data_IF_690407139621
#
_entry.id   IF_690407139621
#
_cell.length_a   1.000
_cell.length_b   1.000
_cell.length_c   1.000
_cell.angle_alpha   90.00
_cell.angle_beta   90.00
_cell.angle_gamma   90.00
#
_symmetry.space_group_name_H-M   'P 1'
#
loop_
_entity.id
_entity.type
_entity.pdbx_description
1 polymer ?
#
# COMPACT_ATOMS: atom_id res chain seq x y z
N UNK A 1 -6.18 -9.97 28.27
CA UNK A 1 -5.80 -8.47 27.98
C UNK A 1 -6.70 -8.30 26.59
N UNK A 2 -8.09 -8.03 26.16
CA UNK A 2 -8.34 -7.79 25.14
C UNK A 2 -7.78 -6.76 24.16
N UNK A 3 -7.40 -7.43 23.08
CA UNK A 3 -6.46 -6.63 21.83
C UNK A 3 -7.23 -5.82 20.88
N UNK A 4 -7.35 -4.59 21.36
CA UNK A 4 -8.39 -4.29 21.09
C UNK A 4 -7.14 -3.90 19.30
N UNK A 5 -8.04 -4.11 18.15
CA UNK A 5 -7.65 -4.16 16.71
C UNK A 5 -8.16 -2.81 15.96
N UNK A 6 -6.97 -1.65 15.96
CA UNK A 6 -7.25 -0.28 14.91
C UNK A 6 -7.94 -0.83 14.17
N UNK A 7 -9.14 0.09 13.44
CA UNK A 7 -9.35 -0.24 12.27
C UNK A 7 -9.05 -0.39 11.09
N UNK A 8 -8.03 0.62 10.82
CA UNK A 8 -7.23 0.64 9.70
C UNK A 8 -6.33 -0.83 9.59
N UNK A 9 -5.87 -1.67 10.63
CA UNK A 9 -5.21 -2.76 10.60
C UNK A 9 -6.49 -3.51 10.27
N UNK A 10 -7.60 -3.73 10.83
CA UNK A 10 -8.92 -4.84 10.25
C UNK A 10 -8.94 -4.57 9.02
N UNK A 11 -9.20 -2.91 8.03
CA UNK A 11 -9.31 -2.57 6.90
C UNK A 11 -8.34 -3.29 5.77
N UNK A 12 -6.98 -3.04 6.50
CA UNK A 12 -5.54 -3.13 5.48
C UNK A 12 -5.85 -5.08 5.30
N UNK A 13 -5.80 -5.50 6.81
CA UNK A 13 -5.61 -6.90 6.38
C UNK A 13 -7.23 -7.64 5.70
N UNK A 14 -8.38 -7.07 5.41
CA UNK A 14 -9.63 -7.89 4.80
C UNK A 14 -9.29 -7.06 3.25
N UNK A 15 -9.11 -5.79 2.56
CA UNK A 15 -8.91 -5.67 1.28
C UNK A 15 -7.05 -6.32 1.11
N UNK A 16 -6.21 -6.29 1.47
CA UNK A 16 -5.11 -6.39 0.97
C UNK A 16 -5.10 -7.63 -0.04
N UNK A 17 -5.42 -9.08 0.58
CA UNK A 17 -5.32 -10.15 -0.33
C UNK A 17 -6.07 -9.97 -1.62
N UNK A 18 -7.11 -8.72 -1.64
CA UNK A 18 -7.93 -8.98 -3.11
C UNK A 18 -6.77 -8.55 -4.48
N UNK A 19 -5.84 -8.07 -3.98
CA UNK A 19 -4.91 -7.45 -5.03
C UNK A 19 -4.78 -6.52 -6.09
N UNK A 20 -5.58 -4.82 -5.30
CA UNK A 20 -6.02 -3.93 -5.97
C UNK A 20 -5.00 -2.89 -5.46
N UNK A 21 -4.02 -3.40 -4.60
CA UNK A 21 -2.78 -2.33 -3.62
C UNK A 21 -3.07 -2.50 -2.52
N UNK A 22 -2.08 -1.77 -2.28
CA UNK A 22 -2.02 -1.25 -0.51
C UNK A 22 -3.18 -0.79 -0.31
N UNK A 23 -4.29 -1.01 0.56
CA UNK A 23 -5.63 -0.51 0.62
C UNK A 23 -5.35 1.09 1.96
N UNK A 24 -5.76 2.52 1.10
CA UNK A 24 -5.64 3.18 2.46
C UNK A 24 -6.57 3.23 3.21
N UNK A 25 -6.74 3.60 4.66
CA UNK A 25 -7.70 3.89 5.73
C UNK A 25 -7.97 5.32 5.41
N UNK A 26 -6.84 6.15 5.13
CA UNK A 26 -6.67 7.88 4.74
C UNK A 26 -6.69 7.98 3.41
N UNK A 27 -8.06 8.39 2.65
CA UNK A 27 -7.90 8.23 1.10
C UNK A 27 -7.90 9.52 0.86
N UNK A 28 -8.08 10.81 1.72
CA UNK A 28 -7.85 12.36 1.36
C UNK A 28 -6.86 13.05 1.19
N UNK A 29 -6.15 13.70 0.44
CA UNK A 29 -4.62 14.62 0.28
C UNK A 29 -5.21 15.51 1.82
N UNK A 30 -3.72 15.71 2.45
CA UNK A 30 -4.10 16.22 3.70
C UNK A 30 -3.70 18.08 3.77
N UNK A 31 -4.58 18.50 4.60
CA UNK A 31 -4.98 20.10 3.88
C UNK A 31 -4.06 21.24 4.10
N UNK A 32 -3.33 20.51 4.20
CA UNK A 32 -1.83 21.16 4.54
C UNK A 32 -0.88 21.61 3.53
N UNK A 33 -1.33 20.14 2.51
CA UNK A 33 -0.18 20.16 1.28
C UNK A 33 -1.79 21.41 0.02
N UNK A 34 0.23 21.68 -1.05
CA UNK A 34 -0.60 22.73 -1.89
C UNK A 34 -1.47 22.44 -2.87
N UNK A 35 -2.83 23.46 -2.97
CA UNK A 35 -3.46 23.14 -3.56
C UNK A 35 -3.07 22.28 -5.29
N UNK A 36 -2.23 22.66 -6.15
CA UNK A 36 -1.89 21.98 -6.94
C UNK A 36 -1.73 20.21 -6.93
N UNK A 37 -1.38 19.85 -5.40
CA UNK A 37 -1.43 18.50 -4.58
C UNK A 37 -2.46 18.28 -4.83
N UNK A 38 -3.07 18.68 -4.30
CA UNK A 38 -4.59 18.39 -3.34
C UNK A 38 -5.47 18.11 -4.64
N UNK A 39 -5.56 19.28 -5.44
CA UNK A 39 -6.29 18.65 -6.45
C UNK A 39 -6.36 17.59 -7.28
N UNK A 40 -5.28 16.40 -7.01
CA UNK A 40 -4.35 15.53 -8.21
C UNK A 40 -5.03 14.29 -6.67
N UNK A 41 -4.44 14.82 -5.34
CA UNK A 41 -3.94 13.36 -4.66
C UNK A 41 -2.78 12.68 -4.81
N UNK A 42 -2.34 11.79 -3.89
CA UNK A 42 -1.02 11.07 -4.06
C UNK A 42 -1.17 10.44 -5.54
N UNK A 43 -0.25 10.93 -6.28
CA UNK A 43 0.44 10.86 -7.97
C UNK A 43 1.25 9.69 -8.01
N UNK A 44 1.76 8.90 -9.57
CA UNK A 44 2.93 8.27 -9.54
C UNK A 44 3.97 9.27 -9.42
N UNK A 45 4.46 8.36 -9.10
CA UNK A 45 6.10 9.39 -8.55
C UNK A 45 6.23 9.80 -7.45
N UNK A 46 4.98 9.57 -6.40
CA UNK A 46 5.28 10.17 -4.84
C UNK A 46 5.81 9.03 -4.33
N UNK A 47 6.91 9.82 -3.45
CA UNK A 47 8.13 9.15 -2.74
C UNK A 47 7.30 9.53 -1.13
N UNK A 48 7.46 8.64 -0.75
CA UNK A 48 6.47 8.77 1.03
C UNK A 48 6.63 7.27 1.44
N UNK A 49 6.00 7.23 2.83
CA UNK A 49 6.28 6.28 3.64
C UNK A 49 4.43 5.86 4.75
N UNK A 50 4.27 4.56 4.67
CA UNK A 50 3.01 4.20 4.78
C UNK A 50 2.99 4.05 6.44
N UNK A 51 1.91 5.29 6.84
CA UNK A 51 1.57 5.68 8.69
C UNK A 51 1.11 3.69 9.39
N UNK A 52 0.93 3.41 10.17
CA UNK A 52 0.55 2.52 11.24
C UNK A 52 -1.01 2.51 10.78
N UNK A 53 -1.73 3.84 11.08
CA UNK A 53 -3.11 4.55 11.07
C UNK A 53 -3.61 4.24 9.37
N UNK A 54 -2.77 3.54 8.54
CA UNK A 54 -3.50 3.43 7.28
C UNK A 54 -3.17 4.68 6.55
N UNK A 55 -2.59 5.68 7.07
CA UNK A 55 -2.48 7.03 5.72
C UNK A 55 -0.93 6.98 5.06
N UNK A 56 -0.90 7.45 3.77
CA UNK A 56 -0.23 7.87 3.01
C UNK A 56 0.45 9.14 3.39
N UNK A 57 1.98 9.03 3.78
CA UNK A 57 3.06 10.36 4.37
C UNK A 57 3.88 10.79 2.77
N UNK A 58 3.48 11.85 1.69
CA UNK A 58 3.75 12.02 1.24
C UNK A 58 5.16 13.20 1.64
N UNK A 59 6.29 13.35 0.65
CA UNK A 59 7.24 13.93 1.00
C UNK A 59 7.93 14.70 -0.29
N UNK A 60 7.86 13.66 -1.12
CA UNK A 60 8.07 15.02 -2.81
C UNK A 60 7.71 13.98 -3.43
N UNK A 61 7.77 14.26 -4.92
CA UNK A 61 7.49 13.44 -6.46
C UNK A 61 8.43 13.52 -6.86
N UNK A 62 9.31 12.28 -7.42
CA UNK A 62 10.49 11.91 -8.46
C UNK A 62 10.16 12.44 -9.80
N UNK A 63 9.42 12.65 -10.74
CA UNK A 63 8.92 13.55 -11.39
C UNK A 63 8.91 14.71 -11.74
N UNK A 64 8.62 15.59 -10.47
CA UNK A 64 8.31 16.85 -10.68
C UNK A 64 9.63 17.97 -10.18
N UNK A 65 9.58 18.68 -11.04
CA UNK A 65 11.20 19.67 -10.33
C UNK A 65 10.96 20.38 -9.03
N UNK A 66 11.61 20.91 -8.54
CA UNK A 66 11.32 21.95 -7.39
C UNK A 66 12.33 23.43 -8.07
N UNK A 67 11.30 24.06 -8.40
CA UNK A 67 11.59 25.74 -8.15
C UNK A 67 11.97 26.65 -7.23
N UNK A 68 11.26 26.12 -6.22
CA UNK A 68 11.50 26.68 -4.99
C UNK A 68 10.43 27.13 -4.43
N UNK A 69 9.19 27.46 -4.56
CA UNK A 69 8.21 28.05 -4.87
C UNK A 69 7.45 26.80 -3.57
N UNK A 70 6.75 27.51 -2.60
CA UNK A 70 5.28 27.09 -1.71
C UNK A 70 3.91 26.31 -2.54
N UNK A 71 3.89 26.56 -3.81
CA UNK A 71 2.63 26.25 -4.06
C UNK A 71 2.89 24.81 -5.34
N UNK A 72 4.31 24.51 -5.26
CA UNK A 72 4.53 23.33 -6.16
C UNK A 72 4.17 22.15 -5.83
N UNK A 73 4.30 21.04 -6.29
CA UNK A 73 4.70 19.81 -5.76
C UNK A 73 5.35 19.40 -4.91
N UNK A 74 6.56 19.76 -5.17
CA UNK A 74 8.08 19.51 -4.25
C UNK A 74 7.84 20.68 -3.15
N UNK A 75 7.30 21.34 -2.28
CA UNK A 75 7.16 22.26 -1.49
C UNK A 75 7.95 22.01 -0.25
N UNK A 76 8.11 20.31 0.49
CA UNK A 76 9.08 20.56 1.37
C UNK A 76 10.71 20.93 0.58
N UNK A 77 10.94 20.66 -0.64
CA UNK A 77 12.51 20.85 -1.17
C UNK A 77 12.56 19.42 -1.64
N UNK A 78 13.16 18.77 -1.72
CA UNK A 78 14.21 17.78 -2.68
C UNK A 78 15.26 17.22 -2.09
N UNK A 79 15.80 15.63 -2.20
CA UNK A 79 16.52 15.24 -1.74
C UNK A 79 18.00 15.85 -2.19
N UNK A 80 19.32 16.03 -1.80
CA UNK A 80 20.77 16.50 -2.59
C UNK A 80 20.59 15.67 -3.45
N UNK A 81 21.39 15.99 -4.53
CA UNK A 81 21.85 15.86 -5.82
C UNK A 81 20.43 15.53 -6.69
N UNK A 82 19.35 15.65 -6.29
CA UNK A 82 18.11 15.16 -6.94
C UNK A 82 17.81 15.78 -8.41
N UNK A 83 17.56 15.11 -9.51
CA UNK A 83 17.66 15.59 -10.84
C UNK A 83 16.53 14.78 -10.93
N UNK A 84 15.01 14.95 -11.55
CA UNK A 84 13.75 14.59 -11.96
C UNK A 84 13.99 13.05 -12.59
N UNK A 85 13.26 12.65 -12.38
CA UNK A 85 13.24 11.24 -13.23
C UNK A 85 12.16 11.82 -14.85
N UNK A 86 12.34 11.36 -15.99
CA UNK A 86 11.85 12.37 -16.87
C UNK A 86 10.90 11.30 -17.13
N UNK A 87 9.27 11.73 -16.52
CA UNK A 87 7.87 11.16 -16.54
C UNK A 87 7.73 10.63 -18.63
N UNK A 88 7.51 9.95 -18.95
CA UNK A 88 6.79 9.53 -20.47
C UNK A 88 5.43 9.16 -20.07
N UNK A 89 5.08 10.44 -20.89
CA UNK A 89 3.44 10.07 -20.62
C UNK A 89 2.63 8.77 -21.56
N UNK A 90 3.28 8.55 -22.44
CA UNK A 90 3.01 7.54 -23.27
C UNK A 90 3.15 6.15 -22.63
N UNK A 91 3.57 5.83 -21.38
CA UNK A 91 4.04 4.81 -20.28
C UNK A 91 2.77 4.90 -19.04
N UNK A 92 2.01 6.05 -19.51
CA UNK A 92 0.48 6.41 -18.46
C UNK A 92 -0.70 5.86 -18.36
N UNK A 93 -0.64 5.03 -17.88
CA UNK A 93 -2.38 4.36 -18.41
C UNK A 93 -3.10 5.05 -17.61
N UNK A 94 -4.65 5.16 -18.07
CA UNK A 94 -5.98 5.75 -16.99
C UNK A 94 -6.69 5.27 -17.62
N UNK A 95 -7.57 4.70 -16.65
CA UNK A 95 -8.81 4.22 -16.94
C UNK A 95 -9.59 4.93 -16.01
N UNK A 96 -10.35 5.70 -16.50
CA UNK A 96 -11.78 6.97 -15.47
C UNK A 96 -12.22 5.64 -15.12
N UNK A 97 -13.39 4.84 -15.44
CA UNK A 97 -14.05 3.88 -14.98
C UNK A 97 -13.80 2.94 -14.95
N UNK A 98 -12.41 2.82 -13.95
CA UNK A 98 -11.78 1.29 -13.63
C UNK A 98 -12.75 0.26 -12.83
N UNK A 99 -13.54 1.06 -11.77
CA UNK A 99 -13.88 0.81 -11.05
C UNK A 99 -15.82 1.36 -11.33
N UNK A 100 -17.00 0.61 -11.77
CA UNK A 100 -17.96 1.33 -12.19
C UNK A 100 -18.91 2.04 -11.10
N UNK A 101 -19.94 2.28 -11.05
CA UNK A 101 -20.74 3.42 -9.60
C UNK A 101 -20.95 2.14 -9.11
N UNK A 102 -20.82 1.94 -7.93
CA UNK A 102 -21.52 1.44 -6.50
C UNK A 102 -21.07 0.08 -6.63
N UNK A 103 -19.50 0.19 -6.49
CA UNK A 103 -18.37 -0.41 -6.54
C UNK A 103 -18.16 -1.03 -5.28
N UNK A 104 -18.70 -2.63 -4.72
CA UNK A 104 -17.89 -2.52 -3.33
C UNK A 104 -16.83 -3.70 -3.16
N UNK A 105 -16.26 -3.68 -2.20
CA UNK A 105 -14.57 -4.16 -1.86
C UNK A 105 -14.83 -4.54 -0.38
N UNK A 106 -14.98 -5.99 -0.18
CA UNK A 106 -15.22 -6.73 1.05
C UNK A 106 -15.92 -8.09 1.05
N UNK A 107 -16.16 -8.83 1.69
CA UNK A 107 -17.06 -9.83 2.33
C UNK A 107 -18.10 -9.48 2.95
N UNK A 108 -18.95 -9.48 1.68
CA UNK A 108 -20.57 -9.10 1.99
C UNK A 108 -21.83 -9.39 1.34
N UNK A 109 -22.76 -8.82 1.66
CA UNK A 109 -23.59 -9.14 0.90
C UNK A 109 -24.04 -7.20 1.15
N UNK A 110 -24.81 -7.43 -0.16
CA UNK A 110 -26.00 -5.90 -0.05
C UNK A 110 -27.16 -6.29 -0.73
N UNK A 111 -28.22 -5.42 -0.08
CA UNK A 111 -29.79 -5.36 -0.61
C UNK A 111 -30.22 -4.18 -0.89
N UNK A 112 -30.43 -3.38 -1.92
CA UNK A 112 -30.67 -2.12 -1.95
C UNK A 112 -32.04 -2.74 -2.53
N UNK A 113 -32.98 -1.51 -2.02
CA UNK A 113 -34.30 -1.03 -2.17
C UNK A 113 -34.50 0.73 -3.01
N UNK A 114 -35.03 0.38 -4.29
CA UNK A 114 -35.28 1.82 -4.45
C UNK A 114 -36.84 1.93 -4.41
N UNK A 115 -37.17 3.61 -4.37
CA UNK A 115 -38.14 4.27 -4.04
C UNK A 115 -38.35 5.69 -5.50
N UNK A 116 -39.33 5.71 -6.50
CA UNK A 116 -39.13 6.89 -6.94
C UNK A 116 -40.48 7.22 -7.03
N UNK A 117 -40.30 8.37 -7.50
CA UNK A 117 -41.66 9.53 -6.80
C UNK A 117 -40.89 10.29 -8.25
N UNK A 118 -42.26 11.82 -8.62
CA UNK A 118 -41.83 12.13 -10.02
C UNK A 118 -41.19 13.32 -9.98
N UNK A 119 -40.03 13.65 -8.92
CA UNK A 119 -39.36 14.49 -8.76
C UNK A 119 -38.32 13.74 -7.60
N UNK A 120 -38.51 12.84 -7.36
CA UNK A 120 -36.96 12.03 -6.95
C UNK A 120 -36.83 10.82 -6.48
N UNK A 121 -36.01 9.75 -6.74
CA UNK A 121 -35.69 8.62 -6.72
C UNK A 121 -35.02 8.37 -5.20
N UNK A 122 -34.92 7.74 -4.26
CA UNK A 122 -34.69 7.82 -2.97
C UNK A 122 -33.97 5.68 -3.58
N UNK A 123 -32.61 5.45 -2.97
CA UNK A 123 -32.22 4.27 -2.69
C UNK A 123 -31.60 3.81 -1.29
N UNK A 124 -32.20 3.14 -0.85
CA UNK A 124 -31.58 2.47 0.36
C UNK A 124 -30.72 1.00 0.12
N UNK A 125 -29.55 0.93 0.69
CA UNK A 125 -29.00 -0.18 0.39
C UNK A 125 -28.25 -1.17 1.55
N UNK A 126 -28.46 -1.63 1.99
CA UNK A 126 -28.64 -2.51 3.14
C UNK A 126 -27.15 -3.64 3.15
N UNK A 127 -26.06 -3.30 3.76
CA UNK A 127 -25.39 -4.42 3.37
C UNK A 127 -24.67 -4.95 4.80
N UNK A 128 -24.77 -6.06 4.87
CA UNK A 128 -23.99 -7.07 6.27
C UNK A 128 -22.75 -7.58 5.39
N UNK A 129 -21.67 -6.91 6.29
CA UNK A 129 -20.24 -7.34 6.09
C UNK A 129 -19.38 -8.28 7.35
N UNK A 130 -18.04 -8.78 6.61
CA UNK A 130 -17.29 -9.39 7.51
C UNK A 130 -16.48 -8.56 7.88
N UNK A 131 -16.19 -8.16 9.05
CA UNK A 131 -15.02 -7.31 9.81
C UNK A 131 -14.61 -5.85 8.85
N UNK A 132 -14.71 -6.03 7.46
CA UNK A 132 -14.25 -4.79 6.64
C UNK A 132 -14.99 -5.06 5.35
N UNK A 133 -15.08 -3.65 5.02
CA UNK A 133 -16.13 -2.98 3.79
C UNK A 133 -15.51 -1.51 2.79
N UNK A 134 -15.29 -1.77 2.19
CA UNK A 134 -15.74 -0.55 1.22
C UNK A 134 -16.44 -0.30 0.28
N UNK A 135 -17.44 0.80 0.14
CA UNK A 135 -18.49 1.03 -0.76
C UNK A 135 -17.57 2.28 -1.38
N UNK A 136 -17.59 2.42 -3.06
CA UNK A 136 -17.79 3.52 -3.88
C UNK A 136 -18.47 3.71 -4.54
N UNK A 137 -19.85 4.82 -4.28
CA UNK A 137 -20.83 4.90 -4.93
C UNK A 137 -20.57 5.64 -6.28
N UNK A 138 -19.65 6.85 -6.60
CA UNK A 138 -19.35 7.72 -7.92
C UNK A 138 -18.36 6.92 -8.88
N UNK A 139 -18.24 5.13 -8.50
CA UNK A 139 -16.64 4.68 -9.19
C UNK A 139 -15.64 5.27 -8.61
N UNK A 140 -14.08 4.22 -9.53
CA UNK A 140 -13.35 4.97 -9.21
C UNK A 140 -12.48 4.72 -10.69
N UNK A 141 -11.24 5.78 -10.18
CA UNK A 141 -10.59 5.60 -11.81
C UNK A 141 -9.19 4.84 -10.99
N UNK A 142 -8.64 4.46 -12.35
CA UNK A 142 -7.30 4.13 -11.90
C UNK A 142 -5.96 4.50 -12.71
N UNK A 143 -5.25 5.13 -11.87
CA UNK A 143 -3.90 5.17 -12.86
C UNK A 143 -2.79 4.28 -12.63
N UNK A 144 -2.06 4.24 -13.64
CA UNK A 144 -0.75 3.12 -13.62
C UNK A 144 0.41 3.43 -14.65
N UNK A 145 1.50 3.42 -14.26
CA UNK A 145 2.63 3.64 -14.85
C UNK A 145 3.46 2.14 -15.15
N UNK A 146 3.71 1.78 -16.47
CA UNK A 146 3.67 1.07 -17.14
C UNK A 146 5.51 0.75 -16.87
N UNK A 147 6.06 1.33 -17.30
CA UNK A 147 7.86 1.73 -17.61
C UNK A 147 8.27 1.50 -15.44
N UNK A 148 8.00 0.81 -14.72
CA UNK A 148 7.95 0.52 -13.23
C UNK A 148 9.89 0.08 -13.48
N UNK A 149 10.23 -0.45 -14.60
CA UNK A 149 11.53 -0.56 -14.79
C UNK A 149 12.52 0.50 -14.55
N UNK A 150 12.16 1.39 -15.00
CA UNK A 150 13.33 2.81 -14.75
C UNK A 150 12.76 3.40 -13.52
N UNK A 151 11.46 2.83 -12.99
CA UNK A 151 11.10 4.17 -11.28
C UNK A 151 12.20 3.30 -10.60
N UNK A 152 12.30 1.76 -10.73
CA UNK A 152 12.96 0.94 -9.80
C UNK A 152 14.47 1.53 -10.09
N UNK A 153 14.77 1.36 -11.23
CA UNK A 153 16.72 1.85 -10.99
C UNK A 153 16.31 3.13 -10.64
N UNK A 154 15.98 3.90 -10.91
CA UNK A 154 15.83 5.08 -10.35
C UNK A 154 16.13 4.99 -8.74
N UNK A 155 15.24 4.74 -8.22
CA UNK A 155 14.97 4.51 -6.80
C UNK A 155 16.19 4.10 -5.77
N UNK A 156 16.42 2.35 -6.68
CA UNK A 156 17.72 1.80 -6.10
C UNK A 156 19.01 3.19 -6.16
N UNK A 157 18.86 3.91 -7.13
CA UNK A 157 20.35 4.81 -7.62
C UNK A 157 20.11 5.91 -5.97
N UNK A 158 18.87 6.13 -5.87
CA UNK A 158 18.62 7.29 -4.75
C UNK A 158 17.80 6.94 -3.30
N UNK A 159 18.19 5.98 -3.31
CA UNK A 159 17.14 5.20 -1.62
C UNK A 159 18.43 5.78 -0.53
N UNK A 160 19.29 5.54 -0.33
CA UNK A 160 19.63 6.18 0.59
C UNK A 160 19.69 7.83 0.84
N UNK A 161 20.06 8.60 -0.04
CA UNK A 161 19.48 10.05 -0.18
C UNK A 161 18.19 10.40 0.07
N UNK A 162 17.46 9.65 -0.34
CA UNK A 162 15.85 9.66 0.05
C UNK A 162 15.54 9.45 1.80
N UNK A 163 16.28 8.72 2.36
CA UNK A 163 16.16 7.85 3.73
C UNK A 163 16.80 9.69 4.51
N UNK A 164 18.09 9.74 3.90
CA UNK A 164 18.40 11.12 4.88
C UNK A 164 17.94 11.91 4.50
N UNK A 165 17.32 12.54 3.18
CA UNK A 165 16.29 13.68 2.87
C UNK A 165 15.08 13.73 4.15
N UNK A 166 14.60 12.23 3.86
CA UNK A 166 13.00 12.03 4.76
C UNK A 166 13.59 12.16 6.82
N UNK A 167 14.34 11.69 6.72
CA UNK A 167 14.77 11.23 8.12
C UNK A 167 15.84 12.60 9.11
N UNK A 168 16.60 13.51 7.91
CA UNK A 168 17.64 14.16 8.34
C UNK A 168 16.89 15.50 8.46
N UNK A 169 16.55 15.80 6.79
CA UNK A 169 15.63 17.23 6.83
C UNK A 169 14.66 17.48 6.78
N UNK A 170 13.89 16.46 6.51
CA UNK A 170 12.26 16.50 7.51
C UNK A 170 11.91 15.69 8.57
N UNK A 171 13.00 15.33 9.26
CA UNK A 171 12.40 14.63 10.35
C UNK A 171 11.19 13.70 10.79
N UNK A 172 11.10 13.30 10.00
CA UNK A 172 10.13 12.20 9.77
C UNK A 172 10.41 10.91 10.80
N UNK A 173 11.43 10.33 10.99
CA UNK A 173 11.73 9.28 11.47
C UNK A 173 11.59 8.09 10.90
N UNK A 174 11.21 7.91 9.43
CA UNK A 174 10.61 6.79 8.61
C UNK A 174 11.77 5.86 8.85
N UNK A 175 10.86 4.25 9.57
CA UNK A 175 11.66 2.86 9.95
C UNK A 175 12.29 2.74 8.52
N UNK A 176 13.55 2.04 8.41
CA UNK A 176 14.12 1.31 7.52
C UNK A 176 13.03 0.55 6.92
N UNK A 177 12.82 0.06 5.58
CA UNK A 177 11.55 -0.39 5.53
C UNK A 177 10.80 -0.03 4.85
N UNK A 178 10.33 1.42 5.27
CA UNK A 178 8.75 2.06 5.23
C UNK A 178 8.69 2.90 4.19
N UNK A 179 10.05 3.31 3.41
CA UNK A 179 9.84 4.38 2.19
C UNK A 179 8.59 3.35 0.65
N UNK A 180 8.31 3.69 0.27
CA UNK A 180 6.86 3.50 -0.52
C UNK A 180 6.82 4.44 -1.70
N UNK A 181 7.36 3.99 -2.65
CA UNK A 181 7.18 4.74 -4.01
C UNK A 181 6.16 4.26 -5.10
N UNK A 182 4.94 5.57 -5.29
CA UNK A 182 3.86 5.62 -5.94
C UNK A 182 4.32 5.07 -7.44
N UNK A 183 3.72 3.89 -7.82
CA UNK A 183 3.86 3.43 -9.13
C UNK A 183 2.10 3.70 -10.17
N UNK A 184 1.49 3.11 -9.26
CA UNK A 184 0.02 3.36 -9.44
C UNK A 184 -0.78 3.88 -8.44
N UNK A 185 -2.01 4.19 -8.70
CA UNK A 185 -3.36 4.31 -7.90
C UNK A 185 -4.79 4.69 -8.35
N UNK A 186 -5.67 3.81 -7.55
CA UNK A 186 -6.91 3.63 -7.72
C UNK A 186 -7.61 5.21 -6.67
N UNK A 187 -8.71 6.06 -7.58
CA UNK A 187 -9.03 7.19 -7.01
C UNK A 187 -10.68 7.25 -7.03
N UNK A 188 -11.19 7.96 -5.79
CA UNK A 188 -12.97 8.22 -6.18
C UNK A 188 -12.88 9.40 -5.78
N UNK A 189 -13.91 10.12 -5.66
CA UNK A 189 -14.45 11.22 -4.73
C UNK A 189 -15.89 11.05 -3.90
N UNK A 190 -16.06 9.57 -3.75
CA UNK A 190 -16.91 9.54 -2.81
C UNK A 190 -16.59 8.02 -2.32
N UNK A 191 -16.78 8.01 -0.90
CA UNK A 191 -16.24 6.41 -0.87
C UNK A 191 -16.84 6.46 1.36
N UNK A 192 -17.06 5.11 1.32
CA UNK A 192 -17.53 4.68 2.84
C UNK A 192 -16.65 3.13 3.12
N UNK A 193 -15.80 3.37 4.29
CA UNK A 193 -15.31 2.42 4.52
C UNK A 193 -15.67 1.83 6.18
N UNK A 194 -16.06 0.68 6.14
CA UNK A 194 -16.64 0.36 7.57
C UNK A 194 -16.06 -0.92 7.86
N UNK A 195 -15.76 -0.74 9.11
CA UNK A 195 -14.87 -2.17 10.25
C UNK A 195 -15.26 -2.22 11.05
N UNK A 196 -15.57 -3.70 11.41
CA UNK A 196 -15.69 -4.34 12.93
C UNK A 196 -15.09 -5.24 13.10
N UNK A 197 -14.76 -5.58 14.58
CA UNK A 197 -14.01 -6.46 15.39
C UNK A 197 -14.59 -7.69 15.45
N UNK A 198 -15.77 -7.35 15.73
CA UNK A 198 -16.57 -9.07 15.30
C UNK A 198 -17.07 -9.20 14.07
N UNK A 199 -16.90 -10.86 13.67
CA UNK A 199 -17.55 -11.32 12.21
C UNK A 199 -18.89 -10.96 11.49
N UNK A 200 -19.63 -9.86 11.70
CA UNK A 200 -21.08 -9.61 11.55
C UNK A 200 -21.66 -8.59 12.13
N UNK A 201 -21.51 -7.70 10.69
CA UNK A 201 -21.83 -6.35 11.19
C UNK A 201 -23.12 -5.90 10.34
N UNK A 202 -24.09 -4.73 10.20
CA UNK A 202 -24.96 -4.40 9.06
C UNK A 202 -24.94 -2.72 9.25
N UNK A 203 -24.52 -1.94 8.15
CA UNK A 203 -25.11 -0.87 7.58
C UNK A 203 -25.99 -0.41 7.00
N UNK A 204 -26.50 1.10 6.79
CA UNK A 204 -27.81 0.98 6.10
C UNK A 204 -27.18 2.55 5.35
N UNK A 205 -26.80 2.20 4.19
CA UNK A 205 -26.77 3.44 3.18
C UNK A 205 -27.37 4.11 2.79
N UNK A 206 -27.96 5.02 2.97
CA UNK A 206 -29.19 5.76 1.95
C UNK A 206 -28.77 6.54 0.96
N UNK A 207 -29.00 6.55 -0.04
CA UNK A 207 -28.75 7.64 -1.51
C UNK A 207 -30.02 8.31 -1.86
N UNK A 208 -30.00 9.78 -1.83
CA UNK A 208 -30.83 10.41 -2.04
C UNK A 208 -30.52 11.10 -3.94
N UNK A 209 -31.53 10.93 -4.48
CA UNK A 209 -31.32 11.95 -5.81
C UNK A 209 -32.72 12.39 -6.35
N UNK A 210 -32.13 14.20 -6.17
CA UNK A 210 -33.34 14.83 -6.19
C UNK A 210 -32.94 15.68 -7.58
N UNK A 211 -33.78 15.06 -8.56
CA UNK A 211 -33.92 16.74 -10.27
C UNK A 211 -34.49 18.00 -9.85
N UNK A 212 -33.42 18.81 -9.62
CA UNK A 212 -33.82 20.09 -9.80
C UNK A 212 -33.77 20.70 -10.79
N UNK A 213 -34.55 21.66 -11.99
CA UNK A 213 -34.27 22.53 -13.06
C UNK A 213 -33.08 21.80 -13.76
N UNK A 214 -33.46 20.74 -14.11
CA UNK A 214 -32.18 19.94 -15.31
C UNK A 214 -30.96 19.77 -14.25
N UNK A 215 -30.47 20.05 -12.81
CA UNK A 215 -29.81 19.68 -12.04
C UNK A 215 -29.79 18.46 -11.30
N UNK A 216 -29.30 17.33 -11.24
CA UNK A 216 -29.35 15.91 -10.56
C UNK A 216 -28.04 16.03 -8.87
N UNK A 217 -28.78 16.35 -7.78
CA UNK A 217 -28.47 16.53 -6.86
C UNK A 217 -28.51 15.08 -6.28
N UNK A 218 -27.51 14.77 -5.88
CA UNK A 218 -26.76 13.48 -5.38
C UNK A 218 -26.43 13.54 -3.94
N UNK A 219 -27.20 13.11 -2.74
CA UNK A 219 -26.72 12.75 -1.57
C UNK A 219 -26.71 12.13 -0.85
N UNK A 220 -25.62 11.49 0.65
CA UNK A 220 -25.33 10.21 0.64
C UNK A 220 -25.55 9.95 2.05
N UNK A 221 -26.18 9.49 3.13
CA UNK A 221 -25.81 9.13 4.23
C UNK A 221 -25.68 7.85 5.01
N UNK A 222 -25.38 7.37 5.47
CA UNK A 222 -25.06 6.40 6.34
C UNK A 222 -25.46 6.35 7.72
N UNK A 223 -26.44 5.14 8.07
CA UNK A 223 -27.04 4.92 9.69
C UNK A 223 -26.20 3.69 10.00
N UNK A 224 -25.69 3.47 11.55
CA UNK A 224 -25.02 2.49 11.75
C UNK A 224 -25.76 1.74 12.73
N UNK A 225 -26.05 0.38 12.25
CA UNK A 225 -26.93 -0.58 12.81
C UNK A 225 -25.52 -1.68 13.09
N UNK A 226 -24.93 -1.22 14.50
CA UNK A 226 -24.01 -2.55 15.31
C UNK A 226 -22.96 -1.54 15.80
N UNK A 227 -21.52 -2.38 16.30
CA UNK A 227 -20.33 -1.66 16.40
C UNK A 227 -19.27 -1.41 15.47
N UNK A 228 -20.16 -1.40 14.45
CA UNK A 228 -19.04 -1.06 13.44
C UNK A 228 -18.71 0.77 13.35
N UNK A 229 -17.15 1.10 13.14
CA UNK A 229 -16.39 2.06 12.58
C UNK A 229 -16.17 2.36 11.28
N UNK A 230 -16.99 3.23 10.95
CA UNK A 230 -17.30 3.75 9.59
C UNK A 230 -16.43 5.57 9.42
N UNK A 231 -15.76 5.44 8.09
CA UNK A 231 -15.54 6.37 7.49
C UNK A 231 -16.27 6.92 6.21
N UNK A 232 -15.98 7.84 5.85
CA UNK A 232 -16.65 8.09 4.98
C UNK A 232 -15.94 9.57 3.80
N UNK A 233 -15.87 9.87 2.96
CA UNK A 233 -15.61 10.90 2.02
C UNK A 233 -16.74 12.08 2.59
N UNK A 234 -15.57 12.99 3.41
CA UNK A 234 -16.62 14.36 3.88
C UNK A 234 -16.38 15.30 2.82
N UNK A 235 -17.95 15.67 2.20
CA UNK A 235 -17.93 16.77 1.03
C UNK A 235 -17.92 18.37 1.72
N UNK A 236 -17.58 18.31 2.98
CA UNK A 236 -18.31 19.63 4.00
C UNK A 236 -17.02 20.63 3.89
N UNK A 237 -17.16 21.54 3.61
CA UNK A 237 -16.31 22.71 3.72
C UNK A 237 -15.27 23.14 2.14
N UNK A 238 -15.40 22.15 1.25
CA UNK A 238 -14.60 22.16 0.17
C UNK A 238 -15.54 23.31 -0.88
N UNK A 239 -14.97 23.78 -2.23
CA UNK A 239 -15.21 24.14 -3.33
C UNK A 239 -16.16 22.90 -4.32
N UNK A 240 -17.26 23.38 -4.96
CA UNK A 240 -17.81 22.45 -5.25
C UNK A 240 -16.86 21.93 -6.56
N UNK A 241 -16.12 22.80 -7.44
CA UNK A 241 -15.05 22.38 -8.05
C UNK A 241 -14.30 20.87 -7.72
N UNK A 242 -13.84 20.92 -6.09
CA UNK A 242 -13.09 20.30 -5.44
C UNK A 242 -13.73 19.23 -5.44
N UNK A 243 -14.96 18.76 -4.74
CA UNK A 243 -15.65 17.93 -4.71
C UNK A 243 -15.58 16.93 -5.88
N UNK A 244 -15.61 17.44 -6.85
CA UNK A 244 -16.02 16.18 -7.79
C UNK A 244 -14.46 16.12 -8.48
N UNK A 245 -13.38 16.43 -7.77
CA UNK A 245 -12.41 15.44 -8.40
C UNK A 245 -12.16 14.16 -7.43
N UNK A 246 -11.87 13.50 -8.15
CA UNK A 246 -11.12 12.03 -8.10
C UNK A 246 -9.77 12.10 -7.74
N UNK A 247 -9.91 12.24 -6.44
CA UNK A 247 -8.34 12.84 -5.58
C UNK A 247 -7.75 12.15 -4.52
N UNK A 248 -9.35 10.86 -3.55
CA UNK A 248 -9.37 10.44 -3.01
C UNK A 248 -8.50 9.09 -3.17
N UNK A 249 -7.51 9.11 -2.62
CA UNK A 249 -6.75 7.41 -2.90
C UNK A 249 -6.93 6.16 -2.11
N UNK A 250 -7.90 5.05 -2.80
CA UNK A 250 -8.28 4.01 -2.06
C UNK A 250 -7.14 2.93 -2.21
N UNK A 251 -6.77 2.70 -3.47
CA UNK A 251 -5.31 1.67 -3.29
C UNK A 251 -4.04 2.43 -3.96
N UNK A 252 -3.02 2.25 -3.34
CA UNK A 252 -2.12 2.32 -3.84
C UNK A 252 -0.93 1.38 -4.13
N UNK A 253 -0.08 1.45 -5.71
CA UNK A 253 0.77 0.40 -5.73
C UNK A 253 2.22 1.27 -6.21
N UNK A 254 2.81 0.33 -5.94
CA UNK A 254 4.50 0.68 -5.83
C UNK A 254 5.51 -0.54 -5.33
N UNK A 255 6.84 0.46 -4.92
CA UNK A 255 7.49 -0.11 -4.19
C UNK A 255 7.80 0.25 -2.90
N UNK A 256 8.29 -1.20 -2.50
CA UNK A 256 8.93 -1.18 -0.89
C UNK A 256 9.91 -0.64 -0.95
N UNK A 257 11.37 0.05 -0.74
CA UNK A 257 12.00 0.56 -0.35
C UNK A 257 13.26 0.27 1.28
N UNK A 258 14.05 -0.90 1.46
CA UNK A 258 14.85 -1.32 2.58
C UNK A 258 16.38 -0.88 2.35
N UNK A 259 17.24 -0.35 3.51
CA UNK A 259 18.64 -0.60 3.29
C UNK A 259 19.11 -1.85 4.06
N UNK A 260 20.41 -2.22 3.78
CA UNK A 260 20.75 -3.07 5.01
C UNK A 260 21.04 -2.09 6.28
N UNK A 261 20.74 -3.21 7.45
CA UNK A 261 21.24 -3.03 8.75
C UNK A 261 22.84 -2.91 8.59
N UNK A 262 23.57 -1.85 8.24
CA UNK A 262 25.39 -2.14 9.00
C UNK A 262 25.65 -1.03 10.11
N UNK A 263 25.82 -1.57 10.70
CA UNK A 263 26.66 -0.44 11.86
C UNK A 263 27.19 0.33 11.56
N UNK A 264 27.37 1.36 10.63
CA UNK A 264 28.04 2.18 10.12
C UNK A 264 27.81 2.92 9.39
N UNK A 265 27.00 2.77 8.88
CA UNK A 265 25.96 3.08 7.53
C UNK A 265 25.43 4.36 8.07
N UNK A 266 24.20 3.89 9.26
CA UNK A 266 23.33 5.34 9.98
C UNK A 266 24.17 5.88 10.65
N UNK A 267 25.36 5.96 11.39
CA UNK A 267 25.93 6.76 12.02
C UNK A 267 26.72 7.60 10.74
N UNK A 268 26.38 7.52 9.51
CA UNK A 268 26.88 8.28 8.62
C UNK A 268 25.30 9.50 8.65
N UNK A 269 23.93 8.98 8.75
CA UNK A 269 23.22 9.82 8.54
C UNK A 269 22.37 10.62 9.26
N UNK A 270 23.40 10.90 10.82
CA UNK A 270 23.16 11.76 11.86
C UNK A 270 21.59 11.57 12.75
N UNK A 271 20.29 10.40 11.40
CA UNK A 271 19.21 10.46 12.36
C UNK A 271 18.86 8.52 12.92
N UNK A 272 18.62 9.08 14.26
CA UNK A 272 18.06 7.60 14.98
C UNK A 272 17.09 6.87 13.94
N UNK A 273 17.57 6.20 13.25
CA UNK A 273 16.35 5.29 12.59
C UNK A 273 16.10 3.96 13.36
N UNK A 274 15.32 4.25 13.79
CA UNK A 274 14.88 2.64 14.61
C UNK A 274 14.51 1.44 13.61
N UNK A 275 15.81 0.63 14.01
CA UNK A 275 15.52 -0.99 13.53
C UNK A 275 14.44 -1.63 14.32
N UNK A 276 13.35 -2.27 13.36
CA UNK A 276 12.36 -2.49 14.56
C UNK A 276 12.91 -4.27 14.79
N UNK A 277 13.07 -4.52 15.82
CA UNK A 277 13.40 -6.47 16.01
C UNK A 277 12.69 -7.33 15.57
N UNK A 278 13.27 -7.71 14.33
CA UNK A 278 12.89 -9.08 13.60
C UNK A 278 13.13 -10.19 14.82
N UNK A 279 11.35 -10.47 14.76
CA UNK A 279 11.99 -12.26 15.38
C UNK A 279 12.55 -13.30 14.87
N UNK A 280 13.31 -13.10 13.63
CA UNK A 280 14.52 -13.67 12.90
C UNK A 280 15.65 -14.25 13.37
N UNK A 281 15.64 -14.33 14.53
CA UNK A 281 16.93 -14.36 15.64
C UNK A 281 16.85 -16.04 15.86
N UNK A 282 16.39 -16.99 14.99
CA UNK A 282 16.89 -18.30 14.80
C UNK A 282 17.91 -18.36 13.31
N UNK A 283 17.71 -17.57 12.32
CA UNK A 283 18.76 -17.58 10.96
C UNK A 283 19.52 -16.94 11.67
N UNK A 284 20.55 -16.58 12.59
CA UNK A 284 21.72 -16.08 12.99
C UNK A 284 22.97 -17.18 12.79
N UNK A 285 22.20 -18.79 12.73
CA UNK A 285 22.96 -19.68 13.28
C UNK A 285 23.45 -20.95 11.96
N UNK A 286 22.95 -20.52 10.48
CA UNK A 286 23.21 -21.22 10.14
C UNK A 286 23.16 -20.41 8.53
N UNK A 287 24.94 -20.08 8.35
CA UNK A 287 25.38 -19.26 7.78
C UNK A 287 25.35 -20.37 6.50
N UNK A 288 24.90 -20.67 5.26
CA UNK A 288 24.89 -21.23 3.98
C UNK A 288 24.72 -19.81 2.75
N UNK A 289 25.25 -19.55 2.03
CA UNK A 289 24.92 -18.42 1.14
C UNK A 289 23.84 -19.00 -0.17
N UNK A 290 23.32 -18.47 -0.68
CA UNK A 290 21.71 -18.89 -1.58
C UNK A 290 22.56 -19.75 -2.62
N UNK A 291 22.57 -21.02 -2.98
CA UNK A 291 23.21 -22.01 -3.93
C UNK A 291 23.08 -21.64 -5.56
N UNK A 292 23.73 -21.70 -6.41
CA UNK A 292 23.91 -21.58 -7.56
C UNK A 292 23.60 -21.86 -8.61
N UNK A 293 23.24 -23.74 -8.27
CA UNK A 293 22.87 -24.65 -9.00
C UNK A 293 21.44 -24.94 -8.52
N UNK A 294 20.90 -25.78 -9.23
CA UNK A 294 19.37 -26.08 -9.07
C UNK A 294 19.98 -27.16 -8.70
N UNK A 295 20.62 -28.22 -8.35
CA UNK A 295 20.91 -29.52 -7.29
C UNK A 295 20.88 -29.22 -5.91
N UNK A 296 21.63 -27.72 -5.59
CA UNK A 296 22.68 -27.38 -4.60
C UNK A 296 21.11 -26.90 -3.84
N UNK A 297 20.50 -26.17 -4.68
CA UNK A 297 19.19 -25.37 -4.38
C UNK A 297 18.03 -26.65 -3.72
N UNK A 298 18.05 -27.61 -4.27
CA UNK A 298 17.17 -29.09 -3.50
C UNK A 298 17.19 -28.78 -2.46
N UNK A 299 18.82 -29.47 -2.30
CA UNK A 299 19.27 -29.84 -0.63
C UNK A 299 19.32 -28.33 0.01
N UNK A 300 19.01 -27.22 -0.37
CA UNK A 300 19.57 -26.40 0.11
C UNK A 300 17.96 -26.11 0.71
N UNK A 301 16.66 -26.08 0.11
CA UNK A 301 15.16 -26.04 0.26
C UNK A 301 14.58 -27.21 1.16
N UNK A 302 16.11 -28.71 1.52
CA UNK A 302 15.00 -29.79 2.05
C UNK A 302 15.56 -29.47 3.30
N UNK A 303 16.82 -28.68 3.24
CA UNK A 303 17.03 -28.30 4.47
C UNK A 303 16.58 -27.39 5.36
N UNK A 304 16.50 -26.21 4.58
CA UNK A 304 15.34 -24.80 5.30
C UNK A 304 13.82 -25.85 5.79
N UNK A 305 13.47 -26.32 4.92
CA UNK A 305 12.12 -27.35 5.44
C UNK A 305 12.11 -28.27 6.82
N UNK A 306 13.62 -29.22 6.96
CA UNK A 306 13.91 -29.81 8.39
C UNK A 306 14.24 -28.64 9.43
N UNK A 307 14.32 -27.59 9.64
CA UNK A 307 14.86 -26.29 10.41
C UNK A 307 13.74 -25.99 10.67
N UNK A 308 12.50 -25.42 9.32
CA UNK A 308 11.42 -24.50 10.05
C UNK A 308 10.09 -25.57 10.71
N UNK A 309 10.63 -27.52 11.23
CA UNK A 309 9.66 -27.91 12.30
C UNK A 309 8.17 -27.99 11.29
N UNK A 310 8.36 -29.05 10.51
CA UNK A 310 6.95 -29.66 10.27
C UNK A 310 5.83 -30.15 11.35
N UNK A 311 5.32 -29.59 12.00
CA UNK A 311 4.38 -29.52 12.85
C UNK A 311 3.22 -28.65 13.02
N UNK A 312 2.11 -28.66 12.85
CA UNK A 312 0.85 -28.19 12.88
C UNK A 312 0.86 -26.85 13.68
N UNK A 313 0.99 -25.74 13.31
CA UNK A 313 0.82 -24.59 14.00
C UNK A 313 -0.07 -23.63 13.18
N UNK A 314 -1.08 -23.71 12.26
CA UNK A 314 -2.18 -23.07 11.84
C UNK A 314 -2.18 -22.01 13.28
N UNK A 315 -2.69 -20.82 13.30
CA UNK A 315 -2.67 -19.77 14.19
C UNK A 315 -1.84 -18.98 15.19
N UNK A 316 -0.46 -18.67 14.82
CA UNK A 316 0.43 -17.91 15.32
C UNK A 316 0.50 -16.44 14.59
N UNK A 317 -0.68 -15.55 14.87
CA UNK A 317 -0.68 -14.46 14.95
C UNK A 317 0.67 -13.72 14.68
N UNK A 318 1.58 -13.37 13.79
CA UNK A 318 2.36 -12.36 13.87
C UNK A 318 2.03 -11.01 14.66
N UNK A 319 2.70 -10.98 15.35
CA UNK A 319 2.40 -9.80 16.50
C UNK A 319 2.88 -8.63 15.78
N UNK A 320 1.82 -7.72 14.79
CA UNK A 320 1.94 -6.57 14.36
C UNK A 320 2.71 -5.81 15.40
N UNK A 321 4.26 -5.43 15.12
CA UNK A 321 4.96 -3.92 16.16
C UNK A 321 3.64 -2.98 15.49
N UNK A 322 3.53 -2.54 17.06
CA UNK A 322 2.14 -1.56 16.72
C UNK A 322 2.73 -0.26 16.30
N UNK A 323 3.94 -0.42 16.13
CA UNK A 323 4.83 1.03 15.34
C UNK A 323 5.14 0.92 14.02
N UNK A 324 4.32 -0.05 13.17
CA UNK A 324 4.24 -0.23 11.53
C UNK A 324 3.17 -0.70 11.17
N UNK A 325 2.93 -0.17 9.72
CA UNK A 325 2.22 -0.51 8.90
C UNK A 325 2.48 -2.30 8.18
N UNK A 326 1.55 -3.25 8.75
CA UNK A 326 1.94 -4.52 7.81
C UNK A 326 1.73 -4.43 6.19
N UNK A 327 3.03 -4.60 5.80
CA UNK A 327 3.14 -4.59 4.37
C UNK A 327 3.88 -6.41 4.22
N UNK A 328 3.44 -6.98 3.23
CA UNK A 328 4.18 -8.39 3.11
C UNK A 328 5.65 -8.03 2.68
N UNK A 329 6.14 -7.29 1.41
CA UNK A 329 7.34 -6.94 0.89
C UNK A 329 8.37 -6.56 2.21
N UNK A 330 7.71 -6.03 3.23
CA UNK A 330 8.91 -5.53 4.52
C UNK A 330 9.71 -7.38 4.56
N UNK A 331 9.09 -8.45 4.89
CA UNK A 331 9.35 -9.70 5.36
C UNK A 331 9.97 -10.44 3.91
N UNK A 332 9.58 -9.72 2.51
CA UNK A 332 10.77 -10.36 1.32
C UNK A 332 11.95 -9.48 1.42
N UNK A 333 11.45 -8.25 1.47
CA UNK A 333 13.00 -7.22 1.41
C UNK A 333 13.81 -7.51 2.70
N UNK A 334 13.64 -7.73 4.03
CA UNK A 334 14.47 -8.39 4.55
C UNK A 334 15.20 -9.68 4.48
N UNK A 335 14.39 -10.45 4.00
CA UNK A 335 15.05 -11.62 3.47
C UNK A 335 15.99 -11.79 2.45
N UNK A 336 16.14 -10.49 1.12
CA UNK A 336 16.91 -10.48 0.18
C UNK A 336 18.10 -9.74 0.82
N UNK A 337 17.82 -8.82 1.92
CA UNK A 337 19.24 -8.60 2.40
C UNK A 337 19.91 -9.34 2.84
N UNK A 338 19.23 -10.02 3.68
CA UNK A 338 19.83 -11.46 4.42
C UNK A 338 20.41 -12.34 3.69
N UNK A 339 19.90 -12.65 2.11
CA UNK A 339 20.18 -13.50 1.45
C UNK A 339 21.18 -13.22 0.32
N UNK A 340 21.66 -11.95 0.17
CA UNK A 340 22.72 -10.95 -0.30
C UNK A 340 23.59 -10.50 0.49
N UNK A 341 24.66 -9.60 -0.29
CA UNK A 341 25.29 -8.35 0.13
C UNK A 341 24.85 -7.15 -0.46
N UNK A 342 23.50 -7.12 -0.87
CA UNK A 342 23.17 -5.72 -1.31
C UNK A 342 22.70 -4.69 -0.79
N UNK A 343 23.15 -3.32 -0.46
CA UNK A 343 23.06 -2.31 0.41
C UNK A 343 21.53 -1.37 0.13
N UNK A 344 20.38 -1.99 -0.85
CA UNK A 344 19.12 -1.55 -1.02
C UNK A 344 18.26 -2.97 -1.63
N UNK A 345 17.43 -3.33 -0.82
CA UNK A 345 16.47 -4.25 -1.31
C UNK A 345 15.04 -3.53 -2.28
N UNK A 346 14.50 -3.89 -2.98
CA UNK A 346 13.65 -3.06 -3.73
C UNK A 346 12.44 -4.63 -4.07
N UNK A 347 11.01 -4.27 -3.94
CA UNK A 347 10.00 -5.21 -4.57
C UNK A 347 8.96 -4.43 -4.72
N UNK A 348 8.25 -4.31 -6.04
CA UNK A 348 6.89 -4.01 -5.74
C UNK A 348 5.55 -5.20 -5.97
N UNK A 349 4.51 -4.47 -5.49
CA UNK A 349 3.35 -5.18 -4.67
C UNK A 349 2.94 -6.14 -5.85
N UNK A 350 3.05 -6.20 -7.22
CA UNK A 350 3.06 -7.37 -8.05
C UNK A 350 4.04 -8.66 -7.94
N UNK A 351 5.06 -8.07 -6.76
CA UNK A 351 5.61 -9.49 -6.41
C UNK A 351 5.64 -10.43 -5.29
N UNK A 352 4.88 -10.26 -4.20
CA UNK A 352 3.89 -10.45 -3.35
C UNK A 352 2.66 -11.28 -3.56
N UNK A 353 1.81 -11.06 -4.82
CA UNK A 353 1.06 -11.28 -4.67
C UNK A 353 0.52 -13.06 -5.75
N UNK A 354 1.82 -13.03 -5.92
CA UNK A 354 1.77 -14.79 -6.55
C UNK A 354 2.02 -15.74 -5.10
N UNK A 355 2.73 -15.17 -3.90
CA UNK A 355 3.12 -15.80 -2.86
C UNK A 355 2.05 -15.89 -1.78
N UNK A 356 0.76 -15.16 -1.85
CA UNK A 356 -0.30 -15.56 -1.75
C UNK A 356 -1.68 -16.15 -2.18
N UNK A 357 -1.56 -16.77 -2.66
CA UNK A 357 -2.55 -17.42 -3.53
C UNK A 357 -4.07 -17.56 -2.55
N UNK A 358 -4.96 -17.16 -2.21
CA UNK A 358 -6.42 -17.08 -1.62
C UNK A 358 -6.95 -16.13 -1.27
N UNK A 359 -8.07 -15.88 -0.60
CA UNK A 359 -8.72 -14.60 -0.28
C UNK A 359 -8.27 -14.12 0.97
N UNK A 360 -7.47 -14.85 2.03
CA UNK A 360 -6.77 -14.41 3.16
C UNK A 360 -5.31 -14.35 3.09
N UNK A 361 -4.70 -13.47 3.59
CA UNK A 361 -3.40 -12.86 3.42
C UNK A 361 -2.85 -14.42 3.99
N UNK A 362 -1.27 -15.20 3.38
CA UNK A 362 -0.59 -16.14 3.58
C UNK A 362 0.62 -15.46 5.12
N UNK A 363 0.50 -16.23 5.85
CA UNK A 363 1.45 -15.77 6.79
C UNK A 363 2.96 -15.42 6.44
N UNK A 364 3.61 -14.44 6.92
CA UNK A 364 4.72 -14.23 6.69
C UNK A 364 6.03 -15.54 6.14
N UNK A 365 5.56 -16.54 6.88
CA UNK A 365 6.26 -18.00 6.68
C UNK A 365 6.65 -18.75 5.45
N UNK A 366 4.49 -18.29 5.22
CA UNK A 366 4.10 -19.39 4.00
C UNK A 366 4.57 -18.61 2.88
N UNK A 367 4.58 -17.36 3.20
CA UNK A 367 5.18 -16.50 1.84
C UNK A 367 6.56 -16.55 1.62
N UNK A 368 7.78 -16.41 2.58
CA UNK A 368 8.50 -16.79 2.30
C UNK A 368 8.61 -17.92 1.73
N UNK A 369 7.99 -19.16 2.23
CA UNK A 369 8.15 -20.05 1.91
C UNK A 369 8.16 -21.02 -0.23
N UNK A 370 7.14 -20.15 -0.55
CA UNK A 370 6.70 -20.10 -1.41
C UNK A 370 7.44 -19.16 -2.20
N UNK A 371 8.18 -17.59 -2.27
CA UNK A 371 9.42 -17.16 -2.51
C UNK A 371 10.68 -17.83 -2.54
N UNK A 372 11.22 -18.26 -1.99
CA UNK A 372 12.32 -19.60 -2.24
C UNK A 372 12.40 -20.77 -3.21
N UNK A 373 10.86 -21.05 -3.43
CA UNK A 373 10.67 -22.00 -4.69
C UNK A 373 10.49 -21.33 -5.61
N UNK A 374 10.03 -20.13 -6.03
CA UNK A 374 9.10 -19.54 -7.35
C UNK A 374 10.72 -18.40 -7.43
N UNK A 375 11.44 -17.58 -6.51
CA UNK A 375 12.20 -16.81 -7.03
C UNK A 375 13.69 -16.92 -6.91
N UNK A 376 14.82 -16.65 -7.77
CA UNK A 376 16.09 -16.48 -7.37
C UNK A 376 15.90 -14.67 -7.04
N UNK A 377 16.85 -14.82 -6.16
CA UNK A 377 17.47 -13.23 -6.11
C UNK A 377 18.57 -12.49 -6.85
N UNK A 378 18.34 -12.09 -7.85
CA UNK A 378 19.01 -11.56 -8.55
C UNK A 378 20.03 -10.30 -8.02
N UNK A 379 21.51 -10.06 -8.08
CA UNK A 379 22.25 -9.13 -7.98
C UNK A 379 22.01 -8.59 -9.52
N UNK A 380 22.07 -6.85 -9.01
CA UNK A 380 21.59 -5.80 -9.84
C UNK A 380 23.00 -5.18 -9.86
N UNK A 381 23.49 -4.88 -10.79
CA UNK A 381 24.94 -4.02 -10.85
C UNK A 381 25.92 -4.09 -9.35
N UNK A 382 25.85 -4.88 -8.82
CA UNK A 382 26.99 -5.14 -7.55
C UNK A 382 26.34 -4.62 -6.63
N UNK A 383 24.93 -3.90 -6.69
CA UNK A 383 24.72 -3.37 -5.04
C UNK A 383 23.84 -3.31 -4.86
N UNK A 384 22.72 -4.28 -5.37
CA UNK A 384 20.89 -4.31 -5.34
C UNK A 384 20.87 -5.69 -5.55
N UNK A 385 19.61 -5.82 -4.40
CA UNK A 385 18.65 -7.02 -5.32
C UNK A 385 17.29 -7.09 -5.34
N UNK A 386 16.87 -7.86 -6.16
CA UNK A 386 16.03 -8.19 -6.44
C UNK A 386 15.33 -9.35 -6.79
N UNK A 387 14.09 -9.66 -6.88
CA UNK A 387 13.29 -10.83 -7.23
C UNK A 387 13.09 -11.14 -8.94
N UNK A 388 13.90 -12.37 -8.98
CA UNK A 388 14.17 -12.71 -10.66
C UNK A 388 13.24 -13.88 -10.13
N UNK A 389 12.24 -13.87 -11.44
CA UNK A 389 11.43 -15.30 -11.61
C UNK A 389 12.60 -16.56 -12.21
N UNK A 390 12.20 -17.47 -11.80
CA UNK A 390 13.12 -18.78 -11.92
C UNK A 390 12.61 -19.68 -13.32
N UNK A 391 12.93 -19.43 -14.24
CA UNK A 391 12.21 -19.79 -15.41
C UNK A 391 12.51 -21.50 -15.51
N UNK A 392 11.11 -22.02 -15.59
CA UNK A 392 10.77 -23.32 -15.11
C UNK A 392 9.83 -24.19 -14.17
N UNK A 393 9.31 -23.10 -13.21
CA UNK A 393 8.06 -23.58 -12.51
C UNK A 393 6.78 -22.74 -12.78
N UNK A 394 5.47 -23.77 -12.67
CA UNK A 394 4.43 -23.23 -13.47
C UNK A 394 3.83 -22.86 -11.82
N UNK A 395 2.66 -22.14 -12.22
CA UNK A 395 2.23 -22.16 -11.31
C UNK A 395 1.13 -23.12 -10.66
#
# INVERSE_FOLDING_TARGET
MVRYHVPSQIYIRKLLPMGYGYPLYYTEPPSNLPLAYRKKGISIGDVGFIRPDGSFVFTFNMFAPCAGTAQEVNCFGIPKGFVPLQLDPQQLERIHDKYPKESNFGTGTSTTTTAATPFCTSSSTAISFENAFLTVPDGAMGEDYCDIASIRSYSIKHAESWYEFINGHLGFEAPNGSLYVVTGCDKSNKWMIATDEESSSSLLLSTLTVEAGGRMIYSHSSIKMGSAVVRSSTSSGLDDDMKQLQNQCLFVRGFKVMLRDEPNAWGKLGARVRSIPSHIGLLRTQSARFPRTLSARKDWISRLRNAFGLAEQLDSFEEIHPYAAYHPLDRINEYLLKQTQARVAITHESDWRPLSPGTTLASGDGMLRRLITFYAPSLELGSYSNLSRVIGSAF
#
